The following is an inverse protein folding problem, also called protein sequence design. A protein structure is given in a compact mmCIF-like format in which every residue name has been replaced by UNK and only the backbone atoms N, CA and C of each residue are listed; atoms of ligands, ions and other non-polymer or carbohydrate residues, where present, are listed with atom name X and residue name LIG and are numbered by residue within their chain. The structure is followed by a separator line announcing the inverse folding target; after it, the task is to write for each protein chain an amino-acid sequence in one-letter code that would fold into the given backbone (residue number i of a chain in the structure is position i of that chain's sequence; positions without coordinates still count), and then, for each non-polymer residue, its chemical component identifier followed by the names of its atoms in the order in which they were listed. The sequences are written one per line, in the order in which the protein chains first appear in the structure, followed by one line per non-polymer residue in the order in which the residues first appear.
data_IF_710622674852
#
_entry.id   IF_710622674852
#
_cell.length_a   1.000
_cell.length_b   1.000
_cell.length_c   1.000
_cell.angle_alpha   90.00
_cell.angle_beta   90.00
_cell.angle_gamma   90.00
#
_symmetry.space_group_name_H-M   'P 1'
#
loop_
_entity.id
_entity.type
_entity.pdbx_description
1 polymer ?
#
# COMPACT_ATOMS: atom_id res chain seq x y z
N UNK A 1 18.18 -1.53 -16.12
CA UNK A 1 17.40 -1.16 -16.33
C UNK A 1 16.06 -1.24 -16.59
N UNK A 2 15.44 -1.51 -15.48
CA UNK A 2 13.78 -1.70 -15.67
C UNK A 2 13.19 -1.40 -17.23
N UNK A 3 12.82 -2.80 -17.86
CA UNK A 3 11.68 -2.56 -19.18
C UNK A 3 10.67 -1.53 -19.20
N UNK A 4 9.63 -1.95 -17.84
CA UNK A 4 8.54 -1.91 -17.81
C UNK A 4 8.26 -0.71 -16.53
N UNK A 5 7.64 0.40 -16.37
CA UNK A 5 7.52 0.86 -14.84
C UNK A 5 5.67 0.96 -15.18
N UNK A 6 5.64 0.84 -14.02
CA UNK A 6 4.05 0.50 -13.78
C UNK A 6 3.69 1.36 -12.42
N UNK A 7 2.50 2.49 -12.79
CA UNK A 7 1.79 2.94 -11.77
C UNK A 7 0.54 2.10 -10.68
N UNK A 8 0.77 1.77 -9.57
CA UNK A 8 -0.33 1.32 -8.71
C UNK A 8 -0.73 2.00 -7.85
N UNK A 9 -1.64 2.11 -7.78
CA UNK A 9 -2.58 3.41 -6.71
C UNK A 9 -2.57 2.13 -5.61
N UNK A 10 -2.26 2.83 -4.43
CA UNK A 10 -2.61 2.16 -3.60
C UNK A 10 -2.99 3.01 -2.22
N UNK A 11 -3.41 2.55 -0.84
CA UNK A 11 -3.79 3.67 0.39
C UNK A 11 -5.50 3.86 0.10
N UNK A 12 -5.54 4.68 1.02
CA UNK A 12 -6.89 5.20 1.51
C UNK A 12 -7.55 5.74 -0.24
N UNK A 13 -8.68 5.88 -0.68
CA UNK A 13 -9.19 6.35 -1.35
C UNK A 13 -11.18 6.73 -1.19
N UNK A 14 -11.72 7.07 -1.80
CA UNK A 14 -13.20 7.73 -1.93
C UNK A 14 -14.05 6.02 -2.01
N UNK A 15 -13.61 5.02 -1.90
CA UNK A 15 -14.16 3.84 -2.05
C UNK A 15 -13.62 2.88 -0.81
N UNK A 16 -12.39 2.91 -0.14
CA UNK A 16 -11.78 2.33 0.95
C UNK A 16 -10.91 3.72 1.77
N UNK A 17 -11.36 3.57 2.99
CA UNK A 17 -11.00 4.57 3.95
C UNK A 17 -12.04 5.66 4.42
N UNK A 18 -12.65 5.86 2.57
CA UNK A 18 -13.68 7.28 2.50
C UNK A 18 -12.67 8.62 2.78
N UNK A 19 -11.54 9.02 3.09
CA UNK A 19 -10.35 10.16 3.08
C UNK A 19 -9.14 9.63 2.35
N UNK A 20 -8.68 11.34 1.90
CA UNK A 20 -7.23 10.68 1.50
C UNK A 20 -6.17 11.02 3.31
N UNK A 21 -5.38 10.20 2.53
CA UNK A 21 -3.88 9.89 3.77
C UNK A 21 -3.39 11.20 3.52
N UNK A 22 -2.92 11.41 4.84
CA UNK A 22 -2.04 12.91 5.81
C UNK A 22 -0.97 13.14 5.15
N UNK A 23 -0.96 14.44 4.98
CA UNK A 23 0.32 15.23 4.94
C UNK A 23 0.60 15.74 5.90
N UNK A 24 1.80 15.55 7.06
CA UNK A 24 1.34 16.34 8.44
C UNK A 24 3.71 16.78 8.07
N UNK A 25 3.46 17.96 8.40
CA UNK A 25 5.14 18.38 8.36
C UNK A 25 5.50 18.28 7.34
N UNK A 26 5.24 17.95 5.84
CA UNK A 26 5.77 18.08 4.91
C UNK A 26 6.12 16.33 4.68
N UNK A 27 5.46 15.52 5.55
CA UNK A 27 5.70 14.22 5.27
C UNK A 27 4.49 13.35 4.80
N UNK A 28 4.63 12.11 4.44
CA UNK A 28 3.52 11.41 3.60
C UNK A 28 3.05 10.23 4.63
N UNK A 29 2.15 10.13 4.87
CA UNK A 29 1.68 8.97 5.86
C UNK A 29 0.74 8.21 4.74
N UNK A 30 0.82 7.13 3.95
CA UNK A 30 -0.10 6.33 3.24
C UNK A 30 -0.41 5.13 4.09
N UNK A 31 -1.99 5.34 4.29
CA UNK A 31 -2.96 4.39 5.05
C UNK A 31 -3.11 3.70 4.23
N UNK A 32 -2.39 1.97 4.68
CA UNK A 32 -3.34 0.68 3.24
C UNK A 32 -4.44 0.77 3.76
N UNK A 33 -5.31 0.36 2.93
CA UNK A 33 -6.80 -0.27 2.75
C UNK A 33 -7.16 -0.99 4.14
N UNK A 34 -8.53 -0.55 4.55
CA UNK A 34 -8.63 -1.58 5.35
C UNK A 34 -9.41 -2.60 4.87
N UNK A 35 -8.88 -4.37 5.40
CA UNK A 35 -9.23 -5.33 5.23
C UNK A 35 -11.03 -5.25 5.03
N UNK A 36 -11.38 -6.15 3.85
CA UNK A 36 -12.97 -5.93 3.91
C UNK A 36 -13.54 -7.08 4.89
N UNK A 37 -13.95 -6.64 5.91
CA UNK A 37 -14.60 -7.32 6.74
C UNK A 37 -15.79 -8.84 6.61
N UNK A 38 -16.22 -8.23 4.74
CA UNK A 38 -17.05 -9.50 4.75
C UNK A 38 -16.25 -10.86 3.87
N UNK A 39 -15.00 -10.59 3.87
CA UNK A 39 -13.66 -11.72 3.51
C UNK A 39 -13.75 -12.51 3.88
N UNK A 40 -13.73 -12.76 5.27
CA UNK A 40 -13.01 -13.74 6.22
C UNK A 40 -11.65 -13.43 6.58
N UNK A 41 -11.09 -12.50 6.23
CA UNK A 41 -9.52 -12.23 6.16
C UNK A 41 -9.18 -13.19 8.05
N UNK A 42 -8.35 -13.87 7.84
CA UNK A 42 -7.65 -14.42 8.48
C UNK A 42 -6.32 -13.53 9.06
N UNK A 43 -7.47 -12.81 10.77
CA UNK A 43 -6.37 -12.11 11.19
C UNK A 43 -4.61 -12.69 11.28
N UNK A 44 -4.62 -13.52 11.47
CA UNK A 44 -2.51 -13.63 11.33
C UNK A 44 -2.30 -13.21 9.81
N UNK A 45 -3.01 -12.74 9.10
CA UNK A 45 -2.18 -12.36 7.46
C UNK A 45 -2.16 -10.60 7.61
N UNK A 46 -2.85 -9.94 8.49
CA UNK A 46 -3.50 -8.42 8.37
C UNK A 46 -3.10 -8.23 9.64
N UNK A 47 -2.24 -6.61 8.97
CA UNK A 47 -1.98 -6.08 10.54
C UNK A 47 -2.87 -5.09 11.11
N UNK A 48 -3.21 -4.29 11.77
CA UNK A 48 -4.29 -3.53 12.96
C UNK A 48 -3.13 -2.31 12.38
N UNK A 49 -4.20 -1.18 12.59
CA UNK A 49 -3.68 0.43 12.16
C UNK A 49 -2.61 0.49 13.33
N UNK A 50 -3.14 0.36 14.39
CA UNK A 50 -2.27 0.65 15.64
C UNK A 50 -0.96 0.10 15.91
N UNK A 51 -0.75 -0.91 14.48
CA UNK A 51 0.59 -1.41 14.85
C UNK A 51 1.06 -1.78 13.33
N UNK A 52 1.07 -0.41 12.74
CA UNK A 52 1.69 0.23 11.39
C UNK A 52 2.53 0.95 12.47
N UNK A 53 3.92 1.54 12.18
CA UNK A 53 4.52 2.56 11.83
C UNK A 53 5.21 3.26 11.47
N UNK A 54 4.77 4.88 11.22
CA UNK A 54 5.62 5.38 10.50
C UNK A 54 6.88 6.76 10.66
N UNK A 55 7.43 6.16 10.69
CA UNK A 55 8.93 6.79 11.56
C UNK A 55 8.60 6.49 12.79
N UNK A 56 8.81 7.88 13.89
CA UNK A 56 8.57 8.07 14.76
C UNK A 56 7.08 8.07 15.23
N UNK A 57 6.06 7.73 14.27
CA UNK A 57 4.41 7.87 14.80
C UNK A 57 4.00 6.22 14.86
N UNK A 58 3.58 6.27 15.73
CA UNK A 58 2.25 5.16 15.59
C UNK A 58 1.16 5.05 14.83
N UNK A 59 0.47 4.20 14.58
CA UNK A 59 -0.94 4.29 13.34
C UNK A 59 -1.53 4.90 14.71
N UNK A 60 -2.51 4.41 15.76
CA UNK A 60 -2.81 5.16 17.02
C UNK A 60 -2.68 7.08 16.46
N UNK A 61 -1.19 7.17 16.37
CA UNK A 61 -1.46 8.70 16.76
C UNK A 61 -1.66 9.02 14.98
N UNK A 62 -1.50 8.72 14.18
CA UNK A 62 -2.04 9.15 12.33
C UNK A 62 -3.63 9.45 12.06
N UNK A 63 -4.12 7.86 13.08
CA UNK A 63 -5.37 7.88 13.28
C UNK A 63 -6.15 9.10 14.13
N UNK A 64 -5.61 9.71 15.32
CA UNK A 64 -6.47 10.72 16.15
C UNK A 64 -6.23 12.00 14.88
N UNK A 65 -5.13 12.03 14.11
CA UNK A 65 -4.95 13.52 13.13
C UNK A 65 -5.93 13.37 12.16
N UNK A 66 -6.25 12.32 11.55
CA UNK A 66 -7.25 11.85 10.70
C UNK A 66 -8.42 12.13 10.64
N UNK A 67 -8.71 12.26 12.28
CA UNK A 67 -10.54 12.28 12.58
C UNK A 67 -10.35 13.84 12.48
N UNK A 68 -9.40 14.95 12.49
CA UNK A 68 -9.10 16.12 11.96
C UNK A 68 -9.34 16.70 11.11
N UNK A 69 -9.33 15.62 9.88
CA UNK A 69 -8.91 15.71 8.65
C UNK A 69 -10.26 16.12 7.82
N UNK A 70 -10.75 17.42 7.37
CA UNK A 70 -11.97 17.04 6.54
C UNK A 70 -12.09 16.12 5.70
N UNK A 71 -13.66 15.45 5.80
CA UNK A 71 -13.78 14.81 4.46
C UNK A 71 -13.94 15.91 3.36
N UNK A 72 -13.19 14.65 2.49
CA UNK A 72 -13.48 15.11 0.83
C UNK A 72 -14.83 15.60 0.67
N UNK A 73 -15.16 16.59 -0.22
CA UNK A 73 -16.53 16.95 -0.37
C UNK A 73 -17.18 16.37 -1.17
N UNK A 74 -16.63 15.32 -2.32
CA UNK A 74 -17.27 13.72 -3.12
C UNK A 74 -17.69 12.70 -2.21
N UNK A 75 -17.43 12.91 -0.93
CA UNK A 75 -18.06 12.16 -0.52
C UNK A 75 -19.12 12.16 -0.03
N UNK A 76 -20.08 11.52 -0.74
CA UNK A 76 -21.25 11.68 -0.53
C UNK A 76 -22.09 11.47 1.04
N UNK A 77 -22.75 11.93 1.98
CA UNK A 77 -23.43 12.18 2.89
C UNK A 77 -24.23 10.48 3.11
N UNK A 78 -23.48 9.99 4.13
CA UNK A 78 -23.95 8.61 4.11
C UNK A 78 -23.55 7.63 3.73
N UNK A 79 -22.31 7.79 3.39
CA UNK A 79 -21.21 7.07 2.57
C UNK A 79 -20.08 6.01 3.78
N UNK A 80 -21.21 5.62 4.82
CA UNK A 80 -20.38 6.05 6.25
C UNK A 80 -19.29 4.86 6.58
N UNK A 81 -18.66 4.38 5.05
CA UNK A 81 -17.16 3.64 5.39
C UNK A 81 -15.89 3.82 6.44
N UNK A 82 -16.12 5.29 6.73
CA UNK A 82 -15.56 5.94 7.61
C UNK A 82 -15.88 5.53 9.15
N UNK A 83 -17.09 5.50 9.45
CA UNK A 83 -16.98 5.59 10.43
C UNK A 83 -16.99 3.80 11.15
N UNK A 84 -16.54 3.03 11.20
CA UNK A 84 -16.15 1.67 11.81
C UNK A 84 -15.01 1.52 11.63
N UNK A 85 -14.13 2.51 10.87
CA UNK A 85 -12.67 2.15 11.02
C UNK A 85 -11.73 2.91 11.85
N UNK A 86 -11.20 2.17 13.05
CA UNK A 86 -10.63 2.40 14.65
C UNK A 86 -8.83 1.71 14.31
N UNK A 87 -8.46 2.50 15.21
CA UNK A 87 -7.12 1.88 15.21
C UNK A 87 -7.05 0.36 15.29
N UNK A 88 -7.96 -0.24 15.80
CA UNK A 88 -8.21 -1.94 15.93
C UNK A 88 -8.44 -2.66 14.81
N UNK A 89 -9.05 -1.60 14.11
CA UNK A 89 -9.52 -2.37 12.53
C UNK A 89 -8.53 -2.95 12.11
N UNK A 90 -8.85 -3.95 11.17
CA UNK A 90 -7.83 -4.74 10.61
C UNK A 90 -7.59 -3.94 9.11
N UNK A 91 -6.12 -3.73 8.55
CA UNK A 91 -5.99 -3.46 7.44
C UNK A 91 -4.90 -4.31 6.44
N UNK A 92 -4.72 -3.80 5.04
CA UNK A 92 -4.62 -4.87 3.90
C UNK A 92 -3.03 -4.22 3.65
N UNK A 93 -1.86 -4.54 4.54
CA UNK A 93 -0.76 -3.39 4.37
C UNK A 93 0.32 -4.54 3.29
N UNK A 94 -0.74 -3.64 2.48
CA UNK A 94 0.04 -3.79 0.54
C UNK A 94 0.04 -2.87 0.11
N UNK A 95 1.18 -2.33 -0.45
CA UNK A 95 2.28 -2.57 -0.17
C UNK A 95 3.46 -2.80 0.85
N UNK A 96 3.84 -3.70 1.40
CA UNK A 96 4.96 -3.75 2.45
C UNK A 96 5.75 -2.93 1.99
N UNK A 97 6.53 -1.70 1.90
CA UNK A 97 7.60 -1.69 1.84
C UNK A 97 8.75 -1.65 2.86
N UNK A 98 8.55 -1.98 4.10
CA UNK A 98 9.35 -2.57 5.05
C UNK A 98 10.44 -3.58 4.75
N UNK A 99 9.45 -4.82 4.13
CA UNK A 99 9.98 -6.07 3.06
C UNK A 99 10.00 -6.19 2.00
N UNK A 100 10.00 -4.99 1.12
CA UNK A 100 9.95 -5.62 0.09
C UNK A 100 9.24 -6.17 -0.83
N UNK A 101 8.03 -6.12 -0.37
CA UNK A 101 6.86 -7.12 -1.43
C UNK A 101 5.14 -6.33 -1.89
N UNK A 102 5.31 -6.72 -2.13
CA UNK A 102 4.13 -6.19 -3.14
C UNK A 102 3.42 -7.49 -3.80
N UNK A 103 1.88 -7.57 -3.14
CA UNK A 103 1.20 -8.56 -3.87
C UNK A 103 0.02 -7.98 -4.96
N UNK A 104 -0.50 -8.65 -5.72
CA UNK A 104 -1.21 -8.58 -7.00
C UNK A 104 -2.25 -9.77 -6.95
N UNK A 105 -3.36 -9.83 -7.48
CA UNK A 105 -4.14 -10.92 -7.62
C UNK A 105 -5.44 -10.34 -8.06
N UNK A 106 -6.30 -10.93 -9.12
CA UNK A 106 -7.55 -10.70 -9.71
C UNK A 106 -6.74 -9.78 -11.13
N UNK A 107 -7.72 -8.51 -10.82
CA UNK A 107 -7.56 -7.48 -11.94
C UNK A 107 -6.34 -6.77 -11.65
N UNK A 108 -5.83 -6.36 -10.88
CA UNK A 108 -4.55 -6.31 -10.77
C UNK A 108 -3.06 -7.17 -11.26
N UNK A 109 -3.32 -8.25 -11.06
CA UNK A 109 -2.15 -9.37 -11.64
C UNK A 109 -2.43 -9.20 -13.03
N UNK A 110 -3.47 -9.32 -13.42
CA UNK A 110 -3.65 -9.30 -14.74
C UNK A 110 -3.35 -7.83 -15.71
N UNK A 111 -3.45 -6.85 -15.14
CA UNK A 111 -2.86 -5.38 -15.66
C UNK A 111 -1.30 -5.97 -15.70
N UNK A 112 -0.68 -6.53 -15.03
CA UNK A 112 0.90 -7.00 -14.28
C UNK A 112 1.18 -8.39 -15.43
N UNK A 113 0.13 -8.53 -16.44
CA UNK A 113 0.67 -9.98 -17.01
C UNK A 113 2.20 -10.43 -17.68
N UNK A 114 2.77 -8.66 -18.13
CA UNK A 114 3.78 -8.53 -18.87
C UNK A 114 4.84 -8.41 -17.56
N UNK A 115 4.71 -8.13 -16.99
CA UNK A 115 5.38 -7.34 -16.08
C UNK A 115 6.25 -8.64 -15.57
N UNK A 116 7.64 -8.51 -15.39
CA UNK A 116 8.89 -9.30 -15.57
C UNK A 116 10.03 -9.03 -14.00
N UNK A 117 10.93 -10.20 -13.72
CA UNK A 117 11.60 -9.36 -12.74
C UNK A 117 12.81 -8.48 -13.37
N UNK A 118 12.91 -7.57 -12.84
CA UNK A 118 13.76 -6.35 -13.18
C UNK A 118 12.91 -4.76 -12.97
N UNK A 119 11.49 -5.19 -13.62
CA UNK A 119 10.50 -4.51 -14.01
C UNK A 119 10.51 -3.48 -12.22
N UNK A 120 9.84 -2.39 -12.52
CA UNK A 120 9.48 -1.63 -11.36
C UNK A 120 8.25 -0.93 -11.27
N UNK A 121 8.15 -1.02 -10.11
CA UNK A 121 6.15 -0.44 -9.48
C UNK A 121 6.38 0.61 -8.97
N UNK A 122 5.84 1.75 -9.37
CA UNK A 122 5.96 2.72 -8.47
C UNK A 122 4.42 3.01 -7.82
N UNK A 123 4.23 2.90 -6.55
CA UNK A 123 3.65 3.58 -5.70
C UNK A 123 3.15 4.73 -5.67
N UNK A 124 1.27 4.87 -5.75
CA UNK A 124 1.15 6.61 -5.74
C UNK A 124 -0.52 6.33 -4.97
N UNK A 125 -0.70 7.45 -4.05
CA UNK A 125 -2.02 7.54 -3.26
C UNK A 125 -2.72 8.90 -3.62
N UNK A 126 -3.78 8.87 -2.88
CA UNK A 126 -4.13 10.01 -2.77
C UNK A 126 -3.75 10.29 -0.92
N UNK A 127 -3.39 12.10 -1.20
CA UNK A 127 -2.57 12.50 0.10
C UNK A 127 -3.71 13.88 0.47
N UNK A 128 -3.69 14.39 1.46
CA UNK A 128 -4.02 15.68 2.11
C UNK A 128 -3.64 16.53 2.92
N UNK A 129 -3.02 18.07 2.38
CA UNK A 129 -2.34 18.79 3.39
C UNK A 129 -3.62 19.61 3.94
N UNK A 130 -3.41 19.70 4.97
CA UNK A 130 -4.42 20.57 5.76
C UNK A 130 -3.62 21.70 6.02
N UNK A 131 -2.56 22.03 6.04
CA UNK A 131 -1.94 23.43 6.13
C UNK A 131 -2.13 24.17 4.88
N UNK A 132 -2.16 23.77 3.72
CA UNK A 132 -1.60 24.44 2.66
C UNK A 132 -3.56 24.13 1.87
N UNK A 133 -4.35 23.27 2.40
CA UNK A 133 -5.44 22.42 1.64
C UNK A 133 -5.57 21.79 0.62
N UNK A 134 -3.99 21.31 0.46
CA UNK A 134 -3.91 20.64 -0.96
C UNK A 134 -4.33 19.41 -0.82
N UNK A 135 -5.26 18.94 -2.15
CA UNK A 135 -5.64 17.48 -2.45
C UNK A 135 -4.66 16.90 -3.99
N UNK A 136 -4.14 15.96 -3.69
CA UNK A 136 -3.15 15.82 -4.69
C UNK A 136 -3.12 14.19 -4.60
N UNK A 137 -2.18 13.53 -5.83
CA UNK A 137 -1.94 12.25 -5.83
C UNK A 137 -0.74 12.03 -5.94
N UNK A 138 0.22 11.45 -5.05
CA UNK A 138 1.80 11.78 -5.29
C UNK A 138 2.29 10.42 -4.90
N UNK A 139 3.51 9.85 -5.52
CA UNK A 139 3.94 8.85 -5.41
C UNK A 139 5.13 9.23 -4.50
N UNK A 140 4.75 7.82 -3.38
CA UNK A 140 4.91 7.63 -1.72
C UNK A 140 6.01 6.56 -1.63
N UNK A 141 5.92 5.46 -2.81
CA UNK A 141 6.74 4.36 -2.88
C UNK A 141 7.34 3.89 -4.15
N UNK A 142 7.97 2.76 -4.25
CA UNK A 142 8.87 2.14 -5.42
C UNK A 142 9.26 0.62 -5.03
N UNK A 143 9.23 -0.53 -5.60
CA UNK A 143 9.44 -1.53 -5.97
C UNK A 143 10.27 -2.29 -7.00
N UNK A 144 11.57 -2.24 -7.25
CA UNK A 144 12.03 -3.03 -8.49
C UNK A 144 12.01 -4.82 -8.38
N UNK A 145 11.04 -5.19 -8.85
CA UNK A 145 10.94 -6.80 -8.61
C UNK A 145 12.12 -7.48 -8.89
N UNK A 146 12.76 -8.45 -7.98
CA UNK A 146 14.25 -9.31 -8.14
C UNK A 146 13.58 -10.52 -8.52
N UNK A 147 12.70 -10.66 -7.54
CA UNK A 147 11.61 -12.28 -7.73
C UNK A 147 10.17 -12.01 -7.58
N UNK A 148 9.44 -13.18 -8.61
CA UNK A 148 8.29 -13.08 -8.95
C UNK A 148 7.68 -14.54 -8.27
N UNK A 149 6.77 -14.72 -7.24
CA UNK A 149 6.44 -15.59 -6.79
C UNK A 149 4.89 -15.87 -7.08
N UNK A 150 4.67 -17.11 -7.47
CA UNK A 150 2.99 -17.39 -8.05
C UNK A 150 3.08 -18.83 -7.10
N UNK A 151 1.73 -19.06 -7.42
CA UNK A 151 1.39 -20.58 -6.92
C UNK A 151 1.12 -20.24 -5.04
N UNK A 152 0.29 -21.10 -4.92
CA UNK A 152 -0.26 -21.27 -3.43
C UNK A 152 0.89 -21.59 -2.20
N UNK A 153 1.82 -22.96 -2.87
CA UNK A 153 2.74 -23.39 -1.74
C UNK A 153 3.90 -22.72 -1.98
N UNK A 154 3.78 -22.28 -3.07
CA UNK A 154 5.58 -21.14 -3.29
C UNK A 154 5.22 -19.79 -2.29
N UNK A 155 4.00 -19.33 -2.30
CA UNK A 155 3.83 -18.04 -1.51
C UNK A 155 3.70 -18.29 0.01
N UNK A 156 2.53 -19.42 0.65
CA UNK A 156 3.15 -19.95 1.58
C UNK A 156 4.53 -20.03 2.29
N UNK A 157 5.17 -21.36 1.97
CA UNK A 157 6.57 -21.31 1.98
C UNK A 157 7.67 -20.07 1.95
N UNK A 158 7.23 -19.22 1.09
CA UNK A 158 8.47 -17.91 0.79
C UNK A 158 7.89 -17.13 2.42
N UNK A 159 6.39 -16.71 2.39
CA UNK A 159 6.06 -16.21 3.81
C UNK A 159 6.61 -16.53 5.40
N UNK A 160 6.44 -18.18 5.56
CA UNK A 160 6.97 -19.26 6.21
C UNK A 160 8.22 -18.75 6.43
N UNK A 161 9.19 -19.31 5.72
CA UNK A 161 10.55 -19.43 5.36
C UNK A 161 11.46 -17.79 5.82
N UNK A 162 10.41 -16.63 5.78
CA UNK A 162 10.79 -15.41 5.95
C UNK A 162 10.07 -15.07 7.19
N UNK A 163 9.44 -15.42 7.96
CA UNK A 163 8.72 -14.70 8.83
C UNK A 163 7.88 -13.67 8.83
N UNK A 164 7.49 -13.51 7.26
CA UNK A 164 6.40 -12.83 7.02
C UNK A 164 5.21 -12.80 6.89
N UNK A 165 4.34 -12.10 7.75
CA UNK A 165 2.74 -11.71 7.72
C UNK A 165 2.91 -10.67 6.28
N UNK A 166 2.16 -11.31 5.64
CA UNK A 166 1.56 -10.70 4.30
C UNK A 166 -0.01 -11.15 4.17
N UNK A 167 -0.93 -10.04 3.21
CA UNK A 167 -2.48 -10.56 3.07
C UNK A 167 -2.07 -11.33 2.00
N UNK A 168 -1.65 -11.44 1.34
CA UNK A 168 -1.68 -12.29 -0.38
C UNK A 168 -1.01 -13.50 0.19
N UNK A 169 -0.69 -14.09 1.49
CA UNK A 169 -0.39 -15.70 2.26
C UNK A 169 -1.58 -15.85 2.93
N UNK A 170 -3.05 -15.21 2.81
CA UNK A 170 -3.95 -15.61 3.28
C UNK A 170 -5.22 -16.89 2.15
N UNK A 171 -5.57 -17.36 2.32
CA UNK A 171 -6.76 -18.06 1.73
C UNK A 171 -7.30 -17.76 0.69
N UNK A 172 -8.00 -16.47 1.54
CA UNK A 172 -8.64 -14.99 0.09
C UNK A 172 -8.00 -15.06 -1.09
N UNK A 173 -6.59 -15.14 -1.13
CA UNK A 173 -5.79 -15.05 -2.34
C UNK A 173 -5.28 -15.75 -2.84
N UNK A 174 -5.09 -17.15 -2.06
CA UNK A 174 -4.07 -18.25 -2.25
C UNK A 174 -5.10 -19.31 -3.33
N UNK A 175 -6.47 -18.67 -2.86
CA UNK A 175 -6.99 -19.44 -4.24
C UNK A 175 -7.30 -18.61 -5.04
N UNK A 176 -7.12 -17.74 -5.74
CA UNK A 176 -6.96 -16.77 -6.98
C UNK A 176 -5.34 -17.44 -7.52
N UNK A 177 -5.91 -17.84 -8.63
CA UNK A 177 -4.78 -18.58 -9.45
C UNK A 177 -3.77 -17.59 -9.95
N UNK A 178 -4.33 -15.68 -10.18
CA UNK A 178 -3.93 -14.66 -10.84
C UNK A 178 -2.72 -14.56 -9.25
N UNK A 179 -3.02 -15.13 -8.36
CA UNK A 179 -2.12 -14.60 -7.06
C UNK A 179 -0.64 -14.46 -7.06
N UNK A 180 0.06 -13.40 -7.45
CA UNK A 180 1.52 -13.04 -6.99
C UNK A 180 2.01 -12.43 -6.54
N UNK A 181 3.55 -12.35 -5.74
CA UNK A 181 4.09 -11.24 -4.61
C UNK A 181 5.17 -11.42 -5.73
N UNK A 182 5.83 -9.78 -5.84
CA UNK A 182 6.53 -9.20 -6.01
C UNK A 182 7.64 -8.94 -5.37
N UNK A 183 8.76 -9.55 -5.08
CA UNK A 183 9.78 -9.07 -4.45
C UNK A 183 10.86 -8.45 -4.27
N UNK A 184 11.40 -7.52 -3.67
CA UNK A 184 12.96 -6.99 -4.34
C UNK A 184 13.79 -7.84 -2.95
N UNK A 185 15.02 -8.00 -3.12
CA UNK A 185 16.01 -8.04 -1.78
C UNK A 185 16.52 -6.60 -1.58
N UNK A 186 15.99 -5.46 -2.02
CA UNK A 186 16.81 -4.45 -1.58
C UNK A 186 17.88 -3.85 -2.74
N UNK A 187 19.15 -4.59 -2.97
CA UNK A 187 20.43 -4.03 -3.56
C UNK A 187 20.47 -4.92 -4.61
N UNK A 188 19.92 -5.87 -5.18
CA UNK A 188 19.37 -6.80 -6.42
C UNK A 188 21.00 -7.97 -6.21
N UNK A 189 20.74 -8.56 -6.82
CA UNK A 189 21.71 -9.74 -6.83
C UNK A 189 23.21 -9.44 -7.23
N UNK A 190 23.42 -7.99 -7.93
CA UNK A 190 24.55 -7.18 -7.68
C UNK A 190 24.69 -5.88 -7.91
N UNK A 191 23.82 -5.43 -6.85
CA UNK A 191 23.73 -4.04 -6.78
C UNK A 191 23.23 -3.52 -8.01
N UNK A 192 22.59 -3.44 -8.76
CA UNK A 192 22.07 -3.24 -10.01
C UNK A 192 20.31 -2.90 -9.92
N UNK A 193 19.92 -3.37 -8.92
CA UNK A 193 18.53 -3.01 -8.54
C UNK A 193 18.54 -1.63 -8.02
N UNK A 194 17.52 -1.15 -8.25
CA UNK A 194 17.04 0.42 -7.25
C UNK A 194 16.48 -0.15 -6.43
N UNK A 195 16.20 -1.63 -5.39
CA UNK A 195 15.45 -1.69 -4.64
C UNK A 195 14.02 -1.59 -4.56
N UNK A 196 13.75 -1.22 -3.30
CA UNK A 196 12.60 -0.76 -2.86
C UNK A 196 12.91 0.62 -2.08
N UNK A 197 11.70 1.04 -1.55
CA UNK A 197 11.49 2.35 -0.56
C UNK A 197 10.30 2.71 -0.32
N UNK A 198 10.60 4.06 -0.02
CA UNK A 198 9.60 5.54 0.53
C UNK A 198 10.04 6.71 0.11
N UNK A 199 9.39 6.89 -0.24
CA UNK A 199 9.29 8.98 -0.47
C UNK A 199 8.32 9.56 0.99
N UNK A 200 9.44 9.55 1.71
CA UNK A 200 8.77 10.09 3.19
C UNK A 200 8.37 11.14 2.78
N UNK A 201 8.88 12.34 2.36
CA UNK A 201 8.46 13.87 2.36
C UNK A 201 7.94 14.41 1.15
N UNK A 202 6.76 14.91 0.79
CA UNK A 202 5.92 15.38 -0.20
C UNK A 202 7.40 16.38 -0.69
N UNK A 203 7.32 16.12 -2.21
CA UNK A 203 8.06 16.80 -3.35
C UNK A 203 7.33 16.95 -4.79
N UNK A 204 7.24 18.12 -4.99
CA UNK A 204 6.42 18.66 -6.06
C UNK A 204 6.45 17.94 -7.36
N UNK A 205 7.86 17.20 -7.81
CA UNK A 205 8.25 16.59 -8.92
C UNK A 205 7.32 15.26 -8.95
N UNK A 206 6.89 14.77 -7.82
CA UNK A 206 5.89 13.09 -7.57
C UNK A 206 4.92 13.74 -7.60
N UNK A 207 4.53 14.58 -7.61
CA UNK A 207 2.82 15.07 -7.76
C UNK A 207 2.16 14.58 -9.33
N UNK A 208 1.39 13.55 -8.89
CA UNK A 208 0.72 13.16 -10.35
C UNK A 208 -0.33 13.82 -10.80
N UNK A 209 -0.89 14.87 -9.86
CA UNK A 209 -1.62 15.91 -10.11
C UNK A 209 -1.50 17.03 -9.79
N UNK A 210 -1.91 18.09 -10.46
CA UNK A 210 -1.37 19.70 -9.83
C UNK A 210 -2.60 20.33 -8.94
N UNK A 211 -1.73 20.14 -7.89
CA UNK A 211 -2.78 21.65 -6.73
C UNK A 211 -3.91 22.21 -7.77
N UNK A 212 -5.14 22.16 -7.33
CA UNK A 212 -6.33 23.37 -8.31
C UNK A 212 -5.98 24.59 -7.04
#
# INVERSE_FOLDING_TARGET
MPKIISLSRKGFDSTFGGVASPIIDNKLYSLPIPSDETQNFNPKYSKKYKDLKFGNLSGSEIFEKLKKTPLHPKILPGSEKRNGITPESLCHNDPDLNNGIYGAAGNASLQLKNFKEGDLLLFFGWFFDKDVKRDIHHLFGWLQADYIIRGKEKIEDFCKKNNIVHPHADEVFLNDETNALYVSSGNGVNGESLGYGKFENFHPELCLTHPL
#
